data_IF_409764185405
#
_entry.id   IF_409764185405
#
_cell.length_a   1.000
_cell.length_b   1.000
_cell.length_c   1.000
_cell.angle_alpha   90.00
_cell.angle_beta   90.00
_cell.angle_gamma   90.00
#
_symmetry.space_group_name_H-M   'P 1'
#
loop_
_entity.id
_entity.type
_entity.pdbx_description
1 polymer ?
#
# COMPACT_ATOMS: atom_id res chain seq x y z
N UNK A 1 -11.70 -11.16 15.27
CA UNK A 1 -11.13 -10.05 15.86
C UNK A 1 -12.69 -9.07 17.14
N UNK A 2 -12.17 -8.69 17.98
CA UNK A 2 -13.42 -8.28 19.18
C UNK A 2 -13.72 -6.87 18.20
N UNK A 3 -15.07 -6.33 18.29
CA UNK A 3 -15.00 -5.01 18.33
C UNK A 3 -14.39 -3.64 18.55
N UNK A 4 -13.56 -3.99 19.91
CA UNK A 4 -12.87 -2.99 20.13
C UNK A 4 -11.92 -2.89 19.50
N UNK A 5 -10.58 -4.46 19.32
CA UNK A 5 -9.67 -4.35 18.45
C UNK A 5 -9.62 -3.61 17.10
N UNK A 6 -11.18 -4.23 16.48
CA UNK A 6 -10.88 -3.59 15.09
C UNK A 6 -11.13 -2.39 15.44
N UNK A 7 -11.69 -1.63 16.10
CA UNK A 7 -11.60 -0.08 16.05
C UNK A 7 -10.66 0.74 16.31
N UNK A 8 -9.65 0.09 17.33
CA UNK A 8 -8.24 0.63 17.88
C UNK A 8 -7.76 0.56 16.59
N UNK A 9 -7.87 -0.63 15.72
CA UNK A 9 -6.80 -0.85 14.67
C UNK A 9 -6.90 -0.09 13.21
N UNK A 10 -8.38 0.14 12.94
CA UNK A 10 -8.74 1.32 12.22
C UNK A 10 -8.64 2.36 12.53
N UNK A 11 -8.83 2.99 13.59
CA UNK A 11 -9.05 4.15 14.06
C UNK A 11 -7.21 4.94 14.42
N UNK A 12 -6.26 3.49 14.44
CA UNK A 12 -4.65 3.74 14.40
C UNK A 12 -4.43 3.60 13.15
N UNK A 13 -4.95 3.15 11.85
CA UNK A 13 -4.56 3.00 10.12
C UNK A 13 -4.91 4.69 10.03
N UNK A 14 -5.95 4.99 10.05
CA UNK A 14 -6.49 6.32 10.02
C UNK A 14 -5.48 7.26 10.35
N UNK A 15 -4.83 7.79 11.36
CA UNK A 15 -4.08 8.44 11.73
C UNK A 15 -2.80 8.20 11.81
N UNK A 16 -2.20 7.00 11.55
CA UNK A 16 -1.05 6.80 10.67
C UNK A 16 -1.07 6.96 9.07
N UNK A 17 -1.88 6.90 8.29
CA UNK A 17 -2.07 7.54 7.15
C UNK A 17 -2.44 8.69 6.96
N UNK A 18 -2.42 9.69 8.38
CA UNK A 18 -3.09 10.77 7.71
C UNK A 18 -1.91 11.75 8.30
N UNK A 19 -1.31 11.19 9.41
CA UNK A 19 -0.54 12.05 10.12
C UNK A 19 1.34 11.36 9.92
N UNK A 20 1.65 10.72 10.89
CA UNK A 20 2.96 9.92 10.79
C UNK A 20 2.87 8.98 11.99
N UNK A 21 3.34 7.35 11.48
CA UNK A 21 3.55 6.86 13.06
C UNK A 21 4.43 7.02 14.08
N UNK A 22 5.58 7.58 13.07
CA UNK A 22 6.29 7.73 14.91
C UNK A 22 5.17 9.18 15.86
N UNK A 23 4.54 10.08 14.58
CA UNK A 23 4.18 11.47 15.58
C UNK A 23 2.93 11.39 16.20
N UNK A 24 2.61 9.86 15.77
CA UNK A 24 0.79 9.66 16.22
C UNK A 24 1.04 8.52 17.68
N UNK A 25 0.42 9.55 18.69
CA UNK A 25 0.93 9.03 19.95
C UNK A 25 -0.15 7.91 20.71
N UNK A 26 -0.04 7.03 21.56
CA UNK A 26 -1.25 6.23 21.91
C UNK A 26 -2.45 6.96 22.25
N UNK A 27 -2.39 8.13 22.97
CA UNK A 27 -3.46 8.89 23.69
C UNK A 27 -3.97 9.39 22.38
N UNK A 28 -3.66 10.19 21.63
CA UNK A 28 -4.40 9.87 20.24
C UNK A 28 -5.19 9.30 19.37
N UNK A 29 -4.69 8.13 19.72
CA UNK A 29 -5.70 6.71 18.94
C UNK A 29 -6.59 6.14 20.22
N UNK A 30 -6.23 6.22 21.45
CA UNK A 30 -7.13 6.03 22.70
C UNK A 30 -8.27 7.26 22.86
N UNK A 31 -8.34 8.44 22.29
CA UNK A 31 -8.81 9.52 21.97
C UNK A 31 -9.54 9.88 21.29
N UNK A 32 -9.37 9.22 20.02
CA UNK A 32 -10.29 9.20 18.63
C UNK A 32 -10.61 7.99 18.49
N UNK A 33 -10.46 6.56 18.92
CA UNK A 33 -11.20 5.87 19.20
C UNK A 33 -11.92 5.55 20.32
N UNK A 34 -12.03 6.29 21.23
CA UNK A 34 -12.88 6.23 22.33
C UNK A 34 -12.60 4.89 22.99
N UNK A 35 -11.55 4.03 22.67
CA UNK A 35 -11.42 2.76 23.51
C UNK A 35 -10.25 3.46 24.87
N UNK A 36 -10.14 2.50 26.05
CA UNK A 36 -9.12 3.02 26.99
C UNK A 36 -7.60 2.14 26.36
N UNK A 37 -6.72 2.69 27.13
CA UNK A 37 -5.25 2.47 27.17
C UNK A 37 -5.36 1.18 27.32
N UNK A 38 -5.94 0.42 28.46
CA UNK A 38 -6.01 -0.86 28.86
C UNK A 38 -6.35 -2.03 27.93
N UNK A 39 -7.65 -1.46 27.19
CA UNK A 39 -8.24 -2.39 26.20
C UNK A 39 -7.48 -2.40 25.22
N UNK A 40 -6.86 -1.50 24.87
CA UNK A 40 -5.44 -1.07 23.81
C UNK A 40 -4.18 -2.13 23.85
N UNK A 41 -3.98 -1.92 25.26
CA UNK A 41 -2.93 -3.15 25.04
C UNK A 41 -3.41 -4.52 25.77
N UNK A 42 -4.81 -4.81 25.80
CA UNK A 42 -5.01 -6.01 25.82
C UNK A 42 -4.98 -6.47 24.78
N UNK A 43 -5.34 -6.17 23.65
CA UNK A 43 -5.11 -6.80 21.94
C UNK A 43 -3.78 -6.54 21.38
N UNK A 44 -3.43 -5.07 21.74
CA UNK A 44 -1.95 -4.70 21.27
C UNK A 44 -1.18 -4.27 21.83
N UNK A 45 0.19 -5.05 22.50
CA UNK A 45 0.44 -5.20 23.81
C UNK A 45 1.57 -3.56 24.10
N UNK A 46 1.79 -3.54 23.15
CA UNK A 46 2.64 -1.66 22.72
C UNK A 46 2.43 -1.17 21.07
N UNK A 47 2.96 -0.19 21.14
CA UNK A 47 2.38 0.79 19.88
C UNK A 47 3.08 -0.35 18.46
N UNK A 48 4.51 -0.88 18.69
CA UNK A 48 4.84 -1.40 17.93
C UNK A 48 4.15 -2.35 17.58
N UNK A 49 3.11 -3.07 18.09
CA UNK A 49 2.76 -4.16 17.97
C UNK A 49 1.61 -4.23 16.77
N UNK A 50 0.99 -2.93 17.34
CA UNK A 50 0.10 -2.38 16.78
C UNK A 50 -0.10 -1.53 15.03
N UNK A 51 1.51 -1.24 15.00
CA UNK A 51 2.04 -0.57 14.31
C UNK A 51 1.99 -2.06 12.90
N UNK A 52 2.46 -2.96 12.91
CA UNK A 52 2.58 -4.39 12.73
C UNK A 52 1.22 -4.94 12.14
N UNK A 53 0.18 -4.81 13.10
CA UNK A 53 -1.23 -5.56 12.60
C UNK A 53 -1.93 -4.33 12.21
N UNK A 54 -1.48 -3.27 11.61
CA UNK A 54 -2.13 -1.88 10.79
C UNK A 54 -1.17 -2.66 9.54
N UNK A 55 -0.10 -2.86 9.43
CA UNK A 55 0.66 -3.00 8.39
C UNK A 55 0.21 -4.27 7.33
N UNK A 56 0.00 -5.41 8.62
CA UNK A 56 -0.09 -6.61 7.83
C UNK A 56 -2.12 -6.80 7.56
N UNK A 57 -3.00 -5.77 7.79
CA UNK A 57 -4.06 -5.73 8.16
C UNK A 57 -4.28 -4.90 6.55
N UNK A 58 -3.96 -3.87 6.61
CA UNK A 58 -3.54 -3.03 5.30
C UNK A 58 -3.14 -3.79 3.62
N UNK A 59 -2.28 -5.01 3.87
CA UNK A 59 -1.95 -5.32 3.38
C UNK A 59 -2.40 -6.85 2.82
N UNK A 60 -3.12 -7.11 3.64
CA UNK A 60 -4.10 -8.15 3.31
C UNK A 60 -5.45 -7.32 2.50
N UNK A 61 -5.84 -6.11 2.92
CA UNK A 61 -6.70 -5.38 1.96
C UNK A 61 -6.49 -5.24 0.87
N UNK A 62 -5.30 -4.46 0.54
CA UNK A 62 -4.61 -4.34 -0.81
C UNK A 62 -4.38 -5.43 -1.75
N UNK A 63 -3.94 -6.63 -1.13
CA UNK A 63 -4.02 -8.19 -1.96
C UNK A 63 -5.32 -8.25 -2.63
N UNK A 64 -6.30 -8.25 -1.46
CA UNK A 64 -7.35 -8.59 -2.06
C UNK A 64 -8.09 -7.54 -2.64
N UNK A 65 -8.18 -6.25 -2.59
CA UNK A 65 -8.60 -5.37 -3.83
C UNK A 65 -7.60 -5.43 -5.28
N UNK A 66 -6.78 -5.43 -5.22
CA UNK A 66 -5.80 -5.81 -6.48
C UNK A 66 -5.92 -7.27 -7.22
N UNK A 67 -6.13 -8.21 -6.39
CA UNK A 67 -6.55 -9.62 -6.98
C UNK A 67 -8.03 -9.57 -7.53
N UNK A 68 -9.19 -8.63 -7.02
CA UNK A 68 -10.23 -8.16 -7.51
C UNK A 68 -10.11 -7.60 -8.66
N UNK A 69 -9.72 -6.61 -8.62
CA UNK A 69 -9.15 -5.82 -9.89
C UNK A 69 -8.95 -6.59 -11.37
N UNK A 70 -8.13 -7.71 -11.17
CA UNK A 70 -7.35 -8.36 -12.37
C UNK A 70 -8.06 -9.90 -12.23
N UNK A 71 -9.55 -10.31 -11.60
CA UNK A 71 -10.28 -11.62 -11.78
C UNK A 71 -10.39 -11.61 -12.81
N UNK A 72 -10.35 -12.77 -13.48
CA UNK A 72 -10.49 -13.04 -15.05
C UNK A 72 -9.82 -12.89 -16.30
N UNK A 73 -8.77 -11.58 -15.69
CA UNK A 73 -8.21 -10.95 -16.58
C UNK A 73 -6.61 -11.57 -16.47
N UNK A 74 -6.01 -11.55 -18.15
CA UNK A 74 -4.50 -11.90 -17.92
C UNK A 74 -3.61 -11.03 -18.54
N UNK A 75 -2.41 -11.18 -18.62
CA UNK A 75 -0.93 -10.47 -19.49
C UNK A 75 -1.64 -9.08 -19.49
N UNK A 76 -1.18 -8.46 -20.41
CA UNK A 76 -1.09 -7.45 -20.56
C UNK A 76 -2.98 -6.61 -20.09
N UNK A 77 -3.93 -6.96 -20.33
CA UNK A 77 -5.29 -6.49 -19.76
C UNK A 77 -5.51 -6.54 -18.24
N UNK A 78 -4.42 -7.82 -17.53
CA UNK A 78 -4.49 -7.61 -16.02
C UNK A 78 -3.52 -6.29 -15.45
N UNK A 79 -2.27 -6.04 -16.53
CA UNK A 79 -1.62 -5.22 -15.92
C UNK A 79 -2.13 -3.38 -16.14
N UNK A 80 -2.79 -3.23 -17.61
CA UNK A 80 -3.72 -1.78 -17.43
C UNK A 80 -4.99 -2.07 -16.09
N UNK A 81 -5.34 -3.32 -15.75
CA UNK A 81 -5.95 -3.09 -14.68
C UNK A 81 -5.66 -2.67 -13.51
N UNK A 82 -4.04 -3.23 -12.95
CA UNK A 82 -3.33 -2.56 -12.02
C UNK A 82 -3.12 -1.43 -11.71
N UNK A 83 -2.62 -0.97 -13.10
CA UNK A 83 -2.68 0.58 -12.97
C UNK A 83 -3.54 1.45 -13.22
N UNK A 84 -4.92 1.06 -13.52
CA UNK A 84 -5.98 1.76 -13.45
C UNK A 84 -6.56 1.68 -12.22
N UNK A 85 -6.16 0.65 -11.18
CA UNK A 85 -6.65 0.38 -10.04
C UNK A 85 -5.67 1.35 -8.92
N UNK A 86 -4.28 1.45 -9.09
CA UNK A 86 -3.47 2.74 -8.90
C UNK A 86 -3.68 4.16 -9.14
N UNK A 87 -4.29 4.27 -9.94
CA UNK A 87 -4.92 5.77 -11.00
C UNK A 87 -6.00 5.97 -10.05
N UNK A 88 -7.23 5.07 -9.59
CA UNK A 88 -8.20 5.36 -8.97
C UNK A 88 -7.91 5.60 -7.23
N UNK A 89 -6.95 4.64 -6.64
CA UNK A 89 -6.61 4.70 -5.64
C UNK A 89 -5.96 6.32 -5.09
N UNK A 90 -4.96 6.82 -6.48
CA UNK A 90 -4.45 7.92 -6.29
C UNK A 90 -5.64 9.23 -5.79
N UNK A 91 -6.20 8.91 -6.37
CA UNK A 91 -7.70 10.39 -6.61
C UNK A 91 -8.09 10.25 -5.34
N UNK A 92 -8.23 9.41 -4.09
CA UNK A 92 -9.26 8.96 -3.50
C UNK A 92 -8.46 10.59 -2.16
N UNK A 93 -9.28 11.18 -1.55
CA UNK A 93 -9.16 12.02 -0.51
C UNK A 93 -7.90 11.97 0.50
N UNK A 94 -7.84 10.84 1.00
CA UNK A 94 -7.14 9.88 2.05
C UNK A 94 -5.86 9.41 1.34
N UNK A 95 -5.75 9.78 -0.04
CA UNK A 95 -4.31 9.20 -0.60
C UNK A 95 -3.12 10.07 0.13
N UNK A 96 -2.04 9.18 0.55
CA UNK A 96 -0.83 10.08 1.54
C UNK A 96 0.05 8.96 0.93
N UNK A 97 0.28 8.60 -0.83
CA UNK A 97 0.96 7.76 -1.21
C UNK A 97 0.89 5.78 -0.49
N UNK A 98 2.35 5.48 -0.62
CA UNK A 98 2.67 4.07 -0.08
C UNK A 98 2.84 4.31 1.53
N UNK A 99 1.92 3.70 2.31
CA UNK A 99 2.29 3.64 3.50
C UNK A 99 3.37 2.85 4.12
N UNK A 100 3.83 1.56 3.33
CA UNK A 100 4.71 0.64 3.61
C UNK A 100 6.17 1.70 3.44
N UNK A 101 6.34 2.66 2.62
CA UNK A 101 7.49 3.23 2.37
C UNK A 101 7.66 4.06 3.06
N UNK A 102 6.62 4.60 3.54
CA UNK A 102 6.84 5.67 4.92
C UNK A 102 7.16 5.22 6.59
N UNK A 103 6.33 3.50 6.79
CA UNK A 103 6.80 3.07 7.95
C UNK A 103 8.07 2.77 7.39
N UNK A 104 8.97 2.04 6.30
CA UNK A 104 9.95 2.23 6.49
C UNK A 104 10.88 3.26 6.54
N UNK A 105 10.45 4.65 6.52
CA UNK A 105 11.21 5.88 6.37
C UNK A 105 11.45 6.07 7.68
N UNK A 106 9.95 5.93 8.40
CA UNK A 106 10.35 6.77 9.65
C UNK A 106 10.35 5.58 10.61
N UNK A 107 10.63 3.88 10.47
CA UNK A 107 11.22 3.22 11.40
C UNK A 107 12.79 3.19 11.79
N UNK A 108 13.00 2.32 13.29
CA UNK A 108 13.99 2.51 13.69
C UNK A 108 14.99 1.23 13.12
N UNK A 109 16.28 1.63 13.55
CA UNK A 109 17.03 0.38 13.21
C UNK A 109 16.83 -0.78 13.66
N UNK A 110 15.99 -0.89 14.94
CA UNK A 110 15.39 -1.94 15.78
C UNK A 110 13.77 -2.34 15.46
N UNK A 111 13.56 -1.84 14.79
CA UNK A 111 11.99 -1.89 14.09
C UNK A 111 11.64 -3.35 12.82
N UNK A 112 12.99 -4.20 12.91
CA UNK A 112 12.86 -4.93 11.70
C UNK A 112 11.35 -6.00 11.27
N UNK A 113 10.74 -5.96 12.26
CA UNK A 113 9.24 -6.45 11.62
C UNK A 113 8.86 -5.03 10.65
N UNK A 114 8.66 -4.22 10.80
CA UNK A 114 8.53 -3.09 10.07
C UNK A 114 8.98 -3.38 8.39
N UNK A 115 10.05 -3.60 8.34
CA UNK A 115 11.46 -3.53 7.20
C UNK A 115 10.61 -5.15 6.42
N UNK A 116 10.42 -5.99 7.31
CA UNK A 116 10.02 -7.65 6.99
C UNK A 116 8.78 -7.28 6.52
N UNK A 117 7.86 -6.85 6.26
CA UNK A 117 6.37 -6.53 6.40
C UNK A 117 6.35 -5.51 5.18
N UNK A 118 6.53 -4.48 5.16
CA UNK A 118 6.86 -3.76 3.78
C UNK A 118 8.18 -4.43 2.71
N UNK A 119 8.55 -4.88 2.86
CA UNK A 119 9.90 -5.81 2.28
C UNK A 119 8.98 -7.25 1.68
N UNK A 120 7.96 -7.73 2.28
CA UNK A 120 7.14 -8.76 1.86
C UNK A 120 5.83 -8.09 0.91
N UNK A 121 5.39 -6.98 1.28
CA UNK A 121 4.38 -6.54 0.67
C UNK A 121 5.05 -5.64 -0.70
N UNK A 122 5.94 -5.13 -1.06
CA UNK A 122 6.50 -4.88 -2.27
C UNK A 122 6.94 -6.21 -3.58
N UNK A 123 7.36 -7.07 -2.78
CA UNK A 123 8.03 -8.03 -3.19
C UNK A 123 6.64 -9.59 -3.90
N UNK A 124 5.83 -8.84 -3.56
CA UNK A 124 4.39 -9.46 -3.92
C UNK A 124 3.86 -9.17 -4.99
N UNK A 125 4.28 -7.48 -5.40
CA UNK A 125 3.86 -6.74 -6.55
C UNK A 125 4.07 -6.63 -7.02
N UNK A 126 5.71 -6.58 -7.07
CA UNK A 126 6.79 -6.95 -7.98
C UNK A 126 6.88 -8.68 -8.60
N UNK A 127 6.42 -9.34 -7.98
CA UNK A 127 6.13 -10.28 -8.65
C UNK A 127 4.88 -10.92 -8.92
N UNK A 128 3.50 -9.99 -8.70
CA UNK A 128 2.74 -10.16 -9.54
C UNK A 128 2.71 -9.56 -10.80
N UNK A 129 3.05 -8.61 -10.98
CA UNK A 129 3.96 -8.11 -12.73
C UNK A 129 4.78 -8.50 -13.00
N UNK A 130 5.53 -9.69 -12.34
CA UNK A 130 6.36 -10.38 -13.36
C UNK A 130 5.76 -11.56 -14.01
N UNK A 131 5.03 -11.95 -13.12
CA UNK A 131 4.03 -13.41 -13.74
C UNK A 131 3.30 -12.87 -14.86
N UNK A 132 2.34 -11.73 -14.61
CA UNK A 132 2.17 -10.95 -15.86
C UNK A 132 2.71 -10.57 -17.10
N UNK A 133 3.81 -10.30 -16.82
CA UNK A 133 4.46 -9.78 -17.73
C UNK A 133 5.06 -10.89 -18.44
N UNK A 134 5.32 -12.07 -17.77
CA UNK A 134 5.95 -13.26 -18.44
C UNK A 134 4.18 -13.68 -19.46
N UNK A 135 3.18 -13.60 -18.43
CA UNK A 135 2.31 -14.52 -19.55
C UNK A 135 1.83 -13.56 -20.90
N UNK A 136 2.31 -12.34 -20.80
CA UNK A 136 2.78 -11.23 -21.90
C UNK A 136 3.56 -11.67 -23.04
N UNK A 137 4.37 -12.78 -22.95
CA UNK A 137 5.76 -12.60 -23.24
C UNK A 137 6.88 -11.51 -23.32
N UNK A 138 6.47 -10.59 -22.27
CA UNK A 138 7.65 -9.44 -22.18
C UNK A 138 7.79 -9.59 -20.47
N UNK A 139 8.53 -10.05 -20.12
CA UNK A 139 9.12 -10.64 -19.09
C UNK A 139 10.05 -10.19 -18.56
N UNK A 140 10.76 -9.41 -19.62
CA UNK A 140 12.56 -8.70 -19.71
C UNK A 140 11.62 -7.30 -19.28
N UNK A 141 10.33 -6.71 -19.38
CA UNK A 141 10.02 -5.36 -19.06
C UNK A 141 9.54 -5.10 -17.85
N UNK A 142 9.27 -6.12 -16.81
CA UNK A 142 8.85 -6.47 -15.63
C UNK A 142 9.48 -5.67 -14.81
N UNK A 143 10.61 -5.33 -14.30
CA UNK A 143 11.04 -4.28 -13.41
C UNK A 143 10.78 -3.13 -13.91
N UNK A 144 10.98 -2.39 -15.21
CA UNK A 144 11.16 -1.38 -15.44
C UNK A 144 9.18 -1.20 -15.33
N UNK A 145 8.44 -1.70 -15.89
CA UNK A 145 6.74 -1.47 -15.47
C UNK A 145 6.41 -1.39 -13.99
N UNK A 146 7.46 -1.93 -13.20
CA UNK A 146 7.50 -1.94 -11.46
C UNK A 146 7.69 -1.02 -11.29
N UNK A 147 8.90 -0.31 -11.77
CA UNK A 147 9.75 0.83 -11.54
C UNK A 147 8.44 2.38 -11.74
N UNK A 148 7.75 2.10 -13.07
CA UNK A 148 6.82 3.15 -13.11
C UNK A 148 5.49 3.39 -12.43
N UNK A 149 5.11 2.17 -11.69
CA UNK A 149 4.03 1.93 -10.88
C UNK A 149 4.61 2.57 -9.06
N UNK A 150 5.72 2.49 -9.31
CA UNK A 150 6.36 2.85 -8.16
C UNK A 150 6.56 4.72 -7.89
N UNK A 151 7.10 4.90 -9.19
CA UNK A 151 7.21 6.19 -9.64
C UNK A 151 5.99 6.83 -9.66
N UNK A 152 5.19 6.42 -10.36
CA UNK A 152 4.00 7.07 -10.26
C UNK A 152 2.80 7.85 -8.70
N UNK A 153 3.12 6.51 -7.91
CA UNK A 153 2.80 6.59 -6.47
C UNK A 153 3.36 7.75 -5.53
N UNK A 154 4.62 7.75 -6.14
CA UNK A 154 5.57 8.92 -5.46
C UNK A 154 5.67 10.45 -6.10
N UNK A 155 4.92 10.11 -7.76
CA UNK A 155 4.84 11.63 -7.96
C UNK A 155 3.56 12.31 -7.84
N UNK A 156 1.89 10.99 -7.29
CA UNK A 156 1.22 12.01 -6.98
C UNK A 156 1.05 12.06 -5.86
N UNK A 157 2.08 11.53 -4.71
CA UNK A 157 2.38 11.87 -3.35
C UNK A 157 3.11 13.57 -3.41
N UNK A 158 3.56 13.94 -4.15
CA UNK A 158 4.10 15.08 -4.27
C UNK A 158 3.89 16.42 -5.07
N UNK A 159 3.08 16.31 -6.21
CA UNK A 159 2.58 16.68 -7.42
C UNK A 159 1.19 16.38 -7.40
N UNK A 160 0.32 15.78 -6.40
CA UNK A 160 -1.01 15.22 -7.10
C UNK A 160 -1.08 14.61 -8.00
N UNK A 161 -2.63 14.70 -7.78
CA UNK A 161 -3.12 13.86 -9.25
C UNK A 161 -2.90 14.30 -10.17
N UNK A 162 -2.67 14.14 -11.57
CA UNK A 162 -2.48 14.71 -12.75
C UNK A 162 -3.16 13.56 -13.72
N UNK A 163 -3.86 13.81 -14.77
CA UNK A 163 -4.52 12.76 -15.61
C UNK A 163 -3.29 12.82 -17.09
N UNK A 164 -2.69 13.96 -17.44
CA UNK A 164 -1.65 13.54 -18.25
C UNK A 164 -0.56 12.45 -17.74
N UNK A 165 -0.42 13.09 -16.85
CA UNK A 165 0.64 11.96 -15.80
C UNK A 165 0.31 10.44 -16.23
N UNK A 166 -0.35 10.05 -15.72
CA UNK A 166 -1.53 9.28 -15.75
C UNK A 166 -1.78 7.93 -17.15
N UNK A 167 -2.01 9.05 -18.25
CA UNK A 167 -2.14 9.06 -19.20
C UNK A 167 -0.63 8.38 -20.04
N UNK A 168 0.17 9.02 -19.63
CA UNK A 168 1.66 8.98 -20.30
C UNK A 168 2.10 7.77 -19.88
N UNK A 169 1.97 7.57 -18.31
CA UNK A 169 2.73 5.79 -17.88
C UNK A 169 2.16 5.12 -18.70
N UNK A 170 0.71 5.17 -18.70
CA UNK A 170 0.06 3.78 -19.32
C UNK A 170 0.71 3.81 -20.77
N UNK A 171 0.61 4.92 -21.72
CA UNK A 171 0.86 4.64 -23.04
C UNK A 171 2.31 4.11 -23.29
N UNK A 172 3.41 4.85 -22.15
CA UNK A 172 4.83 3.87 -21.93
C UNK A 172 4.46 2.17 -21.92
N UNK A 173 3.48 1.78 -20.95
CA UNK A 173 3.65 0.50 -20.56
C UNK A 173 2.62 -0.27 -22.06
N UNK A 174 1.70 0.59 -22.21
CA UNK A 174 1.70 -0.06 -23.85
C UNK A 174 2.43 -0.37 -24.64
N UNK A 175 3.27 0.42 -25.02
CA UNK A 175 4.06 0.44 -25.91
C UNK A 175 5.55 -0.98 -25.57
N UNK A 176 5.82 -1.13 -23.73
CA UNK A 176 6.54 -2.07 -23.81
C UNK A 176 6.25 -3.36 -24.18
N UNK A 177 4.49 -3.29 -23.28
CA UNK A 177 3.62 -4.53 -23.90
C UNK A 177 3.55 -4.87 -24.98
N UNK A 178 3.44 -4.54 -26.35
CA UNK A 178 3.10 -4.77 -27.69
C UNK A 178 4.38 -4.77 -28.66
N UNK A 179 5.55 -3.87 -28.15
CA UNK A 179 6.68 -4.07 -29.03
C UNK A 179 7.33 -5.58 -28.62
#
# INVERSE_FOLDING_TARGET
MSKSALKILETAEALFNEHSIVGVGVDLIRDTSGCSKTTMYTYYKNKQQLINAVLYARDTRFKQSLNAAIEGLEAKAAIDALFAWHVAWSQQDHFKGCLFVRAVAEARSDDQEIINIAQQHKQWIKQLIEMLCRQAGKAQYSELIYTLFEGYIARCLVEGFHADTAERIQQNIDVLLTE
#
